data_IF_899359091867
#
_entry.id   IF_899359091867
#
_cell.length_a   1.000
_cell.length_b   1.000
_cell.length_c   1.000
_cell.angle_alpha   90.00
_cell.angle_beta   90.00
_cell.angle_gamma   90.00
#
_symmetry.space_group_name_H-M   'P 1'
#
loop_
_entity.id
_entity.type
_entity.pdbx_description
1 polymer ?
#
# COMPACT_ATOMS: atom_id res chain seq x y z
N UNK A 1 -15.28 -2.70 6.56
CA UNK A 1 -14.95 -2.02 7.62
C UNK A 1 -16.35 -1.63 8.16
N UNK A 2 -16.37 -1.83 9.19
CA UNK A 2 -17.96 -0.82 9.70
C UNK A 2 -16.87 0.01 10.71
N UNK A 3 -17.67 1.35 10.44
CA UNK A 3 -16.67 2.48 10.77
C UNK A 3 -17.45 2.36 12.68
N UNK A 4 -15.73 2.56 13.06
CA UNK A 4 -15.56 2.06 14.90
C UNK A 4 -16.30 3.30 15.36
N UNK A 5 -16.59 4.53 14.82
CA UNK A 5 -16.97 5.90 15.35
C UNK A 5 -17.95 6.23 14.55
N UNK A 6 -19.03 6.15 15.05
CA UNK A 6 -20.88 6.21 14.70
C UNK A 6 -21.28 5.51 13.45
N UNK A 7 -22.38 5.82 13.02
CA UNK A 7 -23.02 5.77 12.03
C UNK A 7 -22.65 6.54 10.77
N UNK A 8 -22.20 5.98 9.37
CA UNK A 8 -21.88 6.32 8.30
C UNK A 8 -22.72 7.68 7.90
N UNK A 9 -23.99 7.60 8.15
CA UNK A 9 -24.61 8.80 7.75
C UNK A 9 -25.71 9.01 9.05
N UNK A 10 -26.33 10.30 9.06
CA UNK A 10 -27.52 10.09 10.22
C UNK A 10 -28.37 10.76 9.40
N UNK A 11 -30.08 10.56 9.57
CA UNK A 11 -30.84 10.90 8.70
C UNK A 11 -31.71 11.27 9.91
N UNK A 12 -32.46 12.85 9.22
CA UNK A 12 -33.55 13.38 10.04
C UNK A 12 -34.50 12.54 9.63
N UNK A 13 -34.79 11.44 10.52
CA UNK A 13 -36.41 10.59 10.48
C UNK A 13 -37.42 11.47 11.39
N UNK A 14 -38.64 11.07 11.07
CA UNK A 14 -40.03 11.57 11.44
C UNK A 14 -39.77 10.69 13.40
N UNK A 15 -40.62 11.82 13.50
CA UNK A 15 -40.53 11.02 15.06
C UNK A 15 -41.04 10.16 15.95
N UNK A 16 -42.18 9.49 14.98
CA UNK A 16 -43.08 8.11 14.69
C UNK A 16 -42.35 7.01 14.37
N UNK A 17 -41.28 6.84 13.94
CA UNK A 17 -40.22 6.21 13.59
C UNK A 17 -39.65 4.99 14.89
N UNK A 18 -39.65 3.70 14.99
CA UNK A 18 -38.65 3.25 15.70
C UNK A 18 -37.38 2.66 15.14
N UNK A 19 -36.47 2.63 16.36
CA UNK A 19 -35.22 2.51 15.97
C UNK A 19 -34.81 1.68 14.96
N UNK A 20 -35.54 0.95 14.75
CA UNK A 20 -34.94 -0.17 13.49
C UNK A 20 -35.37 0.73 12.17
N UNK A 21 -36.57 1.00 12.38
CA UNK A 21 -36.52 1.84 10.83
C UNK A 21 -35.99 2.99 10.59
N UNK A 22 -35.27 3.69 11.79
CA UNK A 22 -34.09 4.57 11.71
C UNK A 22 -33.06 4.32 11.26
N UNK A 23 -32.25 2.98 11.81
CA UNK A 23 -31.42 1.67 11.00
C UNK A 23 -31.74 1.43 9.98
N UNK A 24 -32.65 1.57 9.32
CA UNK A 24 -33.20 1.17 7.76
C UNK A 24 -32.82 2.02 6.94
N UNK A 25 -33.60 3.07 7.17
CA UNK A 25 -33.45 4.65 6.89
C UNK A 25 -31.84 5.05 6.71
N UNK A 26 -31.50 5.18 7.39
CA UNK A 26 -29.73 5.32 7.14
C UNK A 26 -28.77 4.50 6.27
N UNK A 27 -28.96 3.23 6.08
CA UNK A 27 -28.38 2.45 5.42
C UNK A 27 -29.02 2.72 4.05
N UNK A 28 -30.44 2.43 3.99
CA UNK A 28 -30.71 2.75 2.72
C UNK A 28 -30.47 4.27 1.90
N UNK A 29 -30.11 5.76 3.01
CA UNK A 29 -29.48 6.65 2.54
C UNK A 29 -27.87 6.76 2.03
N UNK A 30 -27.46 5.66 2.73
CA UNK A 30 -26.22 5.44 2.67
C UNK A 30 -25.85 4.38 1.20
N UNK A 31 -26.81 3.88 0.63
CA UNK A 31 -26.34 2.78 -0.24
C UNK A 31 -27.35 3.88 -1.40
N UNK A 32 -27.59 4.06 -1.34
CA UNK A 32 -28.43 5.19 -2.74
C UNK A 32 -28.11 6.23 -2.82
N UNK A 33 -27.68 6.61 -3.97
CA UNK A 33 -26.97 8.13 -4.37
C UNK A 33 -27.89 9.27 -3.58
N UNK A 34 -27.45 10.20 -2.69
CA UNK A 34 -27.81 11.62 -2.04
C UNK A 34 -27.53 12.45 -3.21
N UNK A 35 -28.29 13.44 -2.76
CA UNK A 35 -28.29 15.33 -3.92
C UNK A 35 -27.96 16.07 -2.96
N UNK A 36 -27.24 17.40 -2.85
CA UNK A 36 -27.37 18.34 -2.25
C UNK A 36 -28.25 19.35 -2.97
N UNK A 37 -28.65 20.10 -2.01
CA UNK A 37 -29.69 20.85 -2.09
C UNK A 37 -29.44 22.39 -1.22
N UNK A 38 -29.57 23.38 -1.55
CA UNK A 38 -29.42 24.87 -1.29
C UNK A 38 -30.51 24.94 -0.04
N UNK A 39 -30.31 25.77 0.94
CA UNK A 39 -31.48 26.03 2.00
C UNK A 39 -32.37 26.94 1.38
N UNK A 40 -31.95 27.36 0.92
CA UNK A 40 -32.18 29.03 0.11
C UNK A 40 -33.52 28.51 -1.10
N UNK A 41 -33.33 27.19 -2.09
CA UNK A 41 -33.79 26.67 -3.11
C UNK A 41 -34.97 25.75 -2.49
N UNK A 42 -35.89 25.63 -3.62
CA UNK A 42 -37.14 24.89 -3.41
C UNK A 42 -36.30 23.56 -4.36
N UNK A 43 -37.09 22.03 -3.73
CA UNK A 43 -37.06 20.80 -3.71
C UNK A 43 -37.09 20.90 -5.02
N UNK A 44 -36.26 20.49 -5.81
CA UNK A 44 -36.36 20.35 -7.48
C UNK A 44 -37.64 19.00 -7.96
N UNK A 45 -38.33 19.41 -8.38
CA UNK A 45 -39.67 18.45 -8.33
C UNK A 45 -38.79 17.48 -10.10
N UNK A 46 -38.31 18.07 -10.95
CA UNK A 46 -37.88 17.28 -12.10
C UNK A 46 -36.93 15.72 -11.65
N UNK A 47 -36.91 15.23 -11.79
CA UNK A 47 -35.93 13.96 -11.50
C UNK A 47 -34.58 13.79 -12.42
N UNK A 48 -34.56 14.64 -13.30
CA UNK A 48 -33.54 14.85 -14.11
C UNK A 48 -32.18 15.47 -13.68
N UNK A 49 -32.98 16.91 -13.40
CA UNK A 49 -32.01 17.66 -12.10
C UNK A 49 -31.64 16.87 -10.56
N UNK A 50 -32.75 16.06 -9.89
CA UNK A 50 -31.73 15.41 -9.06
C UNK A 50 -30.36 14.17 -8.83
N UNK A 51 -30.89 13.44 -10.35
CA UNK A 51 -29.68 12.62 -10.71
C UNK A 51 -28.27 13.63 -11.45
N UNK A 52 -28.48 14.22 -12.10
CA UNK A 52 -27.28 15.45 -12.81
C UNK A 52 -26.59 15.86 -11.14
N UNK A 53 -27.13 16.07 -10.20
CA UNK A 53 -26.60 16.38 -8.44
C UNK A 53 -26.33 14.99 -7.70
N UNK A 54 -26.25 13.80 -8.31
CA UNK A 54 -26.20 12.87 -7.40
C UNK A 54 -24.30 12.69 -7.00
N UNK A 55 -24.23 12.55 -5.78
CA UNK A 55 -22.68 12.42 -5.08
C UNK A 55 -22.08 11.03 -5.20
N UNK A 56 -21.51 10.15 -6.91
CA UNK A 56 -21.32 8.86 -6.26
C UNK A 56 -20.12 8.48 -5.88
N UNK A 57 -19.12 9.47 -5.84
CA UNK A 57 -17.90 9.79 -5.49
C UNK A 57 -17.50 8.91 -4.29
N UNK A 58 -18.08 8.72 -3.54
CA UNK A 58 -17.66 8.52 -1.99
C UNK A 58 -18.22 7.15 -2.61
N UNK A 59 -18.69 5.97 -2.78
CA UNK A 59 -18.76 4.68 -3.06
C UNK A 59 -17.22 4.46 -4.26
N UNK A 60 -16.78 5.17 -4.86
CA UNK A 60 -15.86 5.26 -5.70
C UNK A 60 -14.09 4.93 -5.23
N UNK A 61 -14.22 5.98 -4.41
CA UNK A 61 -12.76 6.60 -3.39
C UNK A 61 -12.04 4.91 -2.59
N UNK A 62 -12.66 4.01 -2.54
CA UNK A 62 -12.39 3.18 -1.82
C UNK A 62 -11.12 2.00 -3.13
N UNK A 63 -12.06 2.02 -3.75
CA UNK A 63 -11.77 1.49 -5.01
C UNK A 63 -10.42 2.09 -5.86
N UNK A 64 -10.91 3.40 -5.92
CA UNK A 64 -9.70 4.44 -6.62
C UNK A 64 -7.72 4.27 -5.66
N UNK A 65 -8.22 4.33 -4.37
CA UNK A 65 -6.99 3.83 -3.39
C UNK A 65 -6.35 2.47 -3.32
N UNK A 66 -7.40 1.72 -3.91
CA UNK A 66 -6.64 0.26 -4.20
C UNK A 66 -6.18 0.46 -5.52
N UNK A 67 -6.44 0.36 -6.48
CA UNK A 67 -5.83 0.89 -8.10
C UNK A 67 -5.32 1.51 -7.48
N UNK A 68 -4.63 2.62 -7.06
CA UNK A 68 -2.93 3.72 -6.53
C UNK A 68 -1.84 2.89 -6.10
N UNK A 69 -2.72 2.36 -5.25
CA UNK A 69 -1.61 1.25 -4.37
C UNK A 69 -1.27 0.26 -5.30
N UNK A 70 -2.30 -0.43 -6.02
CA UNK A 70 -1.63 -1.29 -7.01
C UNK A 70 -0.59 -0.69 -8.28
N UNK A 71 -0.73 0.29 -8.81
CA UNK A 71 0.09 1.50 -9.53
C UNK A 71 1.24 1.42 -8.93
N UNK A 72 1.53 1.49 -7.77
CA UNK A 72 2.80 1.90 -7.01
C UNK A 72 3.45 0.57 -7.08
N UNK A 73 2.81 -0.65 -6.72
CA UNK A 73 3.52 -1.55 -6.57
C UNK A 73 3.85 -2.39 -8.53
N UNK A 74 3.32 -1.74 -9.18
CA UNK A 74 3.45 -2.18 -10.51
C UNK A 74 5.10 -1.97 -10.91
N UNK A 75 5.95 -0.72 -10.75
CA UNK A 75 7.13 -0.64 -11.12
C UNK A 75 7.89 -2.25 -9.96
N UNK A 76 8.18 -2.38 -9.21
CA UNK A 76 8.38 -3.07 -8.25
C UNK A 76 8.30 -4.65 -8.98
N UNK A 77 7.03 -4.47 -9.34
CA UNK A 77 6.65 -6.02 -10.17
C UNK A 77 7.67 -6.31 -11.33
N UNK A 78 7.13 -5.25 -12.09
CA UNK A 78 7.87 -5.23 -13.36
C UNK A 78 9.52 -5.17 -13.05
N UNK A 79 10.20 -4.25 -12.39
CA UNK A 79 11.36 -4.93 -12.23
C UNK A 79 12.18 -6.26 -11.68
N UNK A 80 11.25 -7.22 -10.59
CA UNK A 80 10.85 -8.46 -10.68
C UNK A 80 10.93 -9.27 -11.34
N UNK A 81 10.48 -8.71 -11.86
CA UNK A 81 9.64 -10.14 -13.46
C UNK A 81 11.22 -9.84 -14.49
N UNK A 82 11.55 -9.00 -14.93
CA UNK A 82 12.72 -8.74 -15.62
C UNK A 82 13.93 -9.00 -15.34
N UNK A 83 14.07 -9.19 -13.78
CA UNK A 83 15.54 -9.60 -13.36
C UNK A 83 15.06 -10.80 -13.38
N UNK A 84 14.14 -11.45 -13.30
CA UNK A 84 14.04 -12.72 -12.89
C UNK A 84 14.07 -13.24 -14.16
N UNK A 85 13.91 -12.92 -16.07
CA UNK A 85 13.90 -13.17 -16.99
C UNK A 85 15.66 -12.71 -17.35
N UNK A 86 16.13 -11.81 -17.29
CA UNK A 86 17.37 -11.57 -17.37
C UNK A 86 18.67 -12.18 -17.21
N UNK A 87 18.72 -13.38 -16.82
CA UNK A 87 19.10 -14.96 -16.37
C UNK A 87 20.84 -14.28 -15.71
N UNK A 88 20.55 -12.89 -15.33
CA UNK A 88 21.59 -12.47 -14.54
C UNK A 88 21.25 -12.77 -12.83
N UNK A 89 21.72 -13.55 -12.41
CA UNK A 89 21.47 -13.78 -10.74
C UNK A 89 22.65 -12.93 -9.59
N UNK A 90 22.38 -11.52 -9.63
CA UNK A 90 22.49 -10.29 -9.03
C UNK A 90 22.78 -11.50 -7.45
N UNK A 91 22.36 -11.79 -7.13
CA UNK A 91 22.62 -12.80 -5.68
C UNK A 91 23.99 -13.66 -5.70
N UNK A 92 23.92 -14.58 -7.59
CA UNK A 92 25.29 -15.27 -7.64
C UNK A 92 26.79 -14.10 -7.58
N UNK A 93 26.72 -13.17 -8.15
CA UNK A 93 27.45 -11.97 -8.05
C UNK A 93 28.07 -11.29 -6.91
N UNK A 94 26.60 -11.19 -6.19
CA UNK A 94 27.00 -10.60 -4.85
C UNK A 94 27.88 -11.75 -3.67
N UNK A 95 27.45 -12.73 -3.57
CA UNK A 95 28.45 -14.44 -2.89
C UNK A 95 29.86 -14.31 -3.65
N UNK A 96 29.72 -14.01 -4.98
CA UNK A 96 31.02 -13.77 -5.77
C UNK A 96 31.80 -12.91 -5.13
N UNK A 97 31.39 -11.33 -4.91
CA UNK A 97 31.82 -10.48 -4.08
C UNK A 97 32.42 -10.81 -2.99
N UNK A 98 31.44 -11.31 -2.32
CA UNK A 98 31.85 -11.10 -0.53
C UNK A 98 33.01 -12.40 -0.06
N UNK A 99 32.89 -13.54 -0.85
CA UNK A 99 34.02 -14.86 -0.78
C UNK A 99 35.29 -13.99 -1.16
N UNK A 100 35.37 -13.65 -2.06
CA UNK A 100 36.85 -12.73 -2.70
C UNK A 100 37.52 -11.34 -1.88
N UNK A 101 36.03 -10.75 -1.41
CA UNK A 101 36.60 -9.59 -0.14
C UNK A 101 37.09 -10.70 0.99
N UNK A 102 35.93 -11.72 1.13
CA UNK A 102 36.84 -12.25 3.02
C UNK A 102 37.80 -13.02 2.90
N UNK A 103 38.34 -13.55 1.41
CA UNK A 103 39.78 -13.83 1.38
C UNK A 103 40.93 -12.91 1.30
N UNK A 104 40.52 -11.79 0.44
CA UNK A 104 41.46 -10.66 0.51
C UNK A 104 42.06 -9.92 2.26
N UNK A 105 40.78 -10.11 3.08
CA UNK A 105 40.71 -9.57 4.29
C UNK A 105 41.46 -10.54 5.16
N UNK A 106 41.92 -11.53 4.76
CA UNK A 106 42.60 -12.84 5.71
C UNK A 106 43.76 -12.75 5.03
N UNK A 107 43.70 -12.38 3.83
CA UNK A 107 45.07 -12.28 3.24
C UNK A 107 45.92 -11.21 3.71
N UNK A 108 45.14 -10.01 3.47
CA UNK A 108 45.92 -8.77 4.41
C UNK A 108 46.20 -9.03 6.39
N UNK A 109 45.42 -9.88 6.77
CA UNK A 109 45.86 -10.07 8.18
C UNK A 109 47.29 -11.29 8.08
N UNK A 110 47.19 -12.30 6.91
CA UNK A 110 48.09 -13.12 6.86
C UNK A 110 49.10 -12.17 6.40
N UNK A 111 49.94 -11.43 5.83
CA UNK A 111 50.93 -10.53 5.40
C UNK A 111 50.59 -9.59 6.54
N UNK A 112 50.35 -9.33 7.55
CA UNK A 112 50.68 -8.25 8.80
C UNK A 112 51.09 -8.78 9.89
N UNK A 113 50.83 -10.54 9.90
CA UNK A 113 51.67 -11.26 10.73
C UNK A 113 53.02 -11.21 10.65
N UNK A 114 54.10 -11.02 11.49
CA UNK A 114 55.48 -10.88 11.33
C UNK A 114 55.87 -12.27 10.72
N UNK A 115 56.04 -12.54 9.52
CA UNK A 115 57.14 -13.88 9.56
C UNK A 115 57.86 -14.18 10.28
N UNK A 116 58.28 -15.36 11.15
CA UNK A 116 58.68 -15.44 12.12
C UNK A 116 59.34 -16.71 11.29
N UNK A 117 60.21 -16.18 10.73
CA UNK A 117 61.70 -17.11 9.81
C UNK A 117 62.01 -18.12 11.21
N UNK A 118 61.46 -19.41 11.12
CA UNK A 118 61.97 -20.70 11.14
C UNK A 118 63.38 -20.58 10.78
N UNK A 119 64.12 -19.86 10.99
CA UNK A 119 65.62 -20.41 10.47
C UNK A 119 66.11 -21.53 11.00
N UNK A 120 66.03 -22.80 10.72
CA UNK A 120 66.64 -23.85 11.25
C UNK A 120 68.40 -23.78 10.09
N UNK A 121 69.15 -23.89 10.88
CA UNK A 121 70.43 -23.42 10.99
C UNK A 121 71.31 -23.82 11.80
N UNK A 122 72.01 -25.32 12.12
CA UNK A 122 72.85 -25.32 13.31
C UNK A 122 74.14 -24.67 13.46
N UNK A 123 74.52 -25.09 14.36
CA UNK A 123 76.28 -24.80 14.73
C UNK A 123 76.36 -24.79 16.00
N UNK A 124 76.97 -25.85 16.72
CA UNK A 124 77.34 -26.19 18.34
C UNK A 124 76.89 -27.54 18.99
#
# INVERSE_FOLDING_TARGET
>A
AKQYVGQPIQCWVPAEFSHAWEQYAENYCFVYNTYWVKPDEQIPRPVDERVNRQLFYYQWVPFLMALEAGFFYFPVLLWSKTNKKSGINITAMIEQKESVKEYGSGLRKAQSCPRSQSTFGGFI
#
